data_IF_229254965393
#
_entry.id   IF_229254965393
#
_cell.length_a   1.000
_cell.length_b   1.000
_cell.length_c   1.000
_cell.angle_alpha   90.00
_cell.angle_beta   90.00
_cell.angle_gamma   90.00
#
_symmetry.space_group_name_H-M   'P 1'
#
loop_
_entity.id
_entity.type
_entity.pdbx_description
1 polymer ?
#
# COMPACT_ATOMS: atom_id res chain seq x y z
N UNK A 1 19.79 33.22 51.31
CA UNK A 1 19.13 33.02 49.67
C UNK A 1 19.70 32.03 49.23
N UNK A 2 18.76 30.97 48.87
CA UNK A 2 19.37 29.83 48.16
C UNK A 2 18.80 29.25 46.39
N UNK A 3 19.76 29.71 46.08
CA UNK A 3 19.74 29.73 44.12
C UNK A 3 19.56 28.55 43.75
N UNK A 4 18.08 28.11 43.77
CA UNK A 4 17.70 26.60 42.87
C UNK A 4 17.88 26.83 41.38
N UNK A 5 18.92 25.97 40.88
CA UNK A 5 19.28 26.10 39.76
C UNK A 5 18.69 25.25 38.66
N UNK A 6 17.50 25.47 38.33
CA UNK A 6 16.60 24.42 37.68
C UNK A 6 17.43 23.75 36.05
N UNK A 7 17.54 22.80 36.47
CA UNK A 7 18.17 22.16 35.23
C UNK A 7 17.14 21.64 34.67
N UNK A 8 17.17 22.04 33.41
CA UNK A 8 16.03 21.43 32.01
C UNK A 8 16.77 20.23 31.34
N UNK A 9 16.44 19.26 32.27
CA UNK A 9 16.73 17.95 31.20
C UNK A 9 16.05 17.78 29.83
N UNK A 10 16.38 17.99 29.20
CA UNK A 10 16.09 18.36 27.60
C UNK A 10 16.54 16.37 27.36
N UNK A 11 15.31 16.17 27.33
CA UNK A 11 14.78 14.79 27.07
C UNK A 11 15.32 14.09 25.64
N UNK A 12 16.49 14.40 24.93
CA UNK A 12 16.60 13.57 23.46
C UNK A 12 15.41 12.23 23.15
N UNK A 13 14.16 12.42 22.67
CA UNK A 13 13.93 11.12 22.35
C UNK A 13 13.94 10.45 21.00
N UNK A 14 14.76 9.44 20.99
CA UNK A 14 15.27 9.15 19.75
C UNK A 14 14.33 9.03 18.68
N UNK A 15 14.31 9.82 17.48
CA UNK A 15 12.98 9.24 16.40
C UNK A 15 13.71 8.12 15.84
N UNK A 16 12.91 7.10 16.12
CA UNK A 16 12.91 5.72 15.37
C UNK A 16 12.24 6.24 13.83
N UNK A 17 13.63 6.63 13.17
CA UNK A 17 13.45 7.01 12.00
C UNK A 17 13.08 5.25 11.29
N UNK A 18 11.95 5.32 10.97
CA UNK A 18 11.26 4.16 9.89
C UNK A 18 12.33 4.46 8.52
N UNK A 19 12.33 3.35 7.85
CA UNK A 19 13.68 3.59 7.45
C UNK A 19 12.71 3.71 5.53
N UNK A 20 12.73 4.70 5.58
CA UNK A 20 11.64 4.96 4.35
C UNK A 20 12.64 4.41 2.89
N UNK A 21 12.26 4.15 2.05
CA UNK A 21 12.85 3.68 0.90
C UNK A 21 12.23 4.87 -0.35
N UNK A 22 13.65 5.70 -0.64
CA UNK A 22 13.06 6.42 -1.62
C UNK A 22 13.55 5.85 -3.24
N UNK A 23 12.98 5.86 -3.92
CA UNK A 23 13.07 5.09 -5.30
C UNK A 23 12.51 5.36 -6.44
N UNK A 24 13.19 4.96 -7.80
CA UNK A 24 12.43 4.95 -9.36
C UNK A 24 11.40 3.84 -9.17
N UNK A 25 10.44 3.51 -9.55
CA UNK A 25 9.23 2.39 -9.42
C UNK A 25 9.93 1.45 -11.50
N UNK A 26 10.60 0.52 -11.40
CA UNK A 26 11.46 0.30 -12.48
C UNK A 26 10.45 -1.20 -13.02
N UNK A 27 9.34 -1.15 -12.21
CA UNK A 27 8.22 -2.89 -12.86
C UNK A 27 7.60 -2.63 -12.21
N UNK A 28 6.05 -2.92 -12.28
CA UNK A 28 4.77 -3.03 -11.74
C UNK A 28 4.44 -4.72 -11.96
N UNK A 29 4.72 -5.64 -11.31
CA UNK A 29 4.38 -6.86 -11.29
C UNK A 29 2.25 -7.66 -11.59
N UNK A 30 1.99 -6.68 -10.13
CA UNK A 30 0.42 -6.92 -10.45
C UNK A 30 -0.16 -5.83 -9.92
N UNK A 31 -1.56 -5.72 -9.58
CA UNK A 31 -2.00 -4.16 -9.53
C UNK A 31 -2.15 -3.74 -7.82
N UNK A 32 -0.86 -4.63 -6.83
CA UNK A 32 -0.65 -4.38 -5.34
C UNK A 32 1.21 -4.83 -5.72
N UNK A 33 1.76 -5.06 -6.46
CA UNK A 33 3.27 -5.70 -6.09
C UNK A 33 3.99 -4.63 -7.30
N UNK A 34 4.95 -3.98 -6.94
CA UNK A 34 5.97 -3.54 -7.67
C UNK A 34 7.28 -3.46 -7.19
N UNK A 35 8.20 -3.20 -8.25
CA UNK A 35 9.69 -3.05 -8.01
C UNK A 35 10.15 -1.52 -7.69
N UNK A 36 11.08 -1.06 -6.79
CA UNK A 36 11.56 0.11 -6.80
C UNK A 36 12.66 0.09 -6.66
N UNK A 37 13.77 0.78 -7.33
CA UNK A 37 15.22 0.72 -7.26
C UNK A 37 15.97 2.17 -6.72
N UNK A 38 16.31 1.68 -5.24
CA UNK A 38 16.36 2.00 -4.18
C UNK A 38 18.33 2.21 -4.84
N UNK A 39 18.80 3.45 -4.26
CA UNK A 39 20.33 3.95 -4.54
C UNK A 39 21.35 2.34 -4.19
N UNK A 40 20.86 1.74 -3.40
CA UNK A 40 21.70 0.42 -3.09
C UNK A 40 21.09 -0.34 -3.70
N UNK A 41 20.19 -1.21 -3.92
CA UNK A 41 19.34 -2.06 -4.59
C UNK A 41 18.00 -2.30 -5.14
N UNK A 42 17.41 -2.82 -5.40
CA UNK A 42 16.03 -3.21 -6.09
C UNK A 42 15.15 -3.78 -5.06
N UNK A 43 14.35 -3.11 -4.35
CA UNK A 43 13.39 -3.56 -3.44
C UNK A 43 11.62 -4.02 -4.39
N UNK A 44 11.31 -5.66 -3.82
CA UNK A 44 10.10 -5.70 -3.95
C UNK A 44 8.89 -5.22 -2.91
N UNK A 45 8.46 -4.63 -3.24
CA UNK A 45 7.40 -3.79 -2.28
C UNK A 45 6.12 -4.16 -2.50
N UNK A 46 4.91 -5.03 -1.56
CA UNK A 46 3.75 -5.06 -1.54
C UNK A 46 3.17 -4.00 -0.79
N UNK A 47 1.98 -3.42 -1.78
CA UNK A 47 1.12 -1.84 -1.30
C UNK A 47 0.98 -2.54 -0.13
N UNK A 48 0.86 -1.85 0.95
CA UNK A 48 -0.37 -2.22 2.94
C UNK A 48 -1.38 -1.83 2.21
N UNK A 49 -2.29 -2.68 2.86
CA UNK A 49 -3.50 -2.63 3.40
C UNK A 49 -4.45 -2.75 2.24
N UNK A 50 -4.05 -2.77 1.26
CA UNK A 50 -5.07 -3.43 -0.09
C UNK A 50 -4.81 -5.03 -1.00
N UNK A 51 -5.66 -5.52 -1.69
CA UNK A 51 -5.44 -6.50 -2.41
C UNK A 51 -6.18 -6.97 -3.66
N UNK A 52 -5.32 -6.50 -4.96
CA UNK A 52 -5.73 -6.50 -6.02
C UNK A 52 -6.14 -7.89 -6.90
N UNK A 53 -6.73 -8.13 -7.89
CA UNK A 53 -6.93 -9.25 -8.16
C UNK A 53 -5.53 -9.66 -9.18
N UNK A 54 -5.89 -11.27 -8.89
CA UNK A 54 -4.47 -12.06 -9.62
C UNK A 54 -4.57 -11.60 -11.10
N UNK A 55 -3.12 -11.75 -11.60
CA UNK A 55 -2.92 -11.74 -12.83
C UNK A 55 -4.64 -12.31 -14.07
N UNK A 56 -4.29 -14.09 -13.32
CA UNK A 56 -5.19 -14.28 -14.33
C UNK A 56 -6.60 -13.98 -13.69
N UNK A 57 -7.15 -13.53 -12.83
CA UNK A 57 -8.25 -13.40 -12.34
C UNK A 57 -9.32 -12.23 -13.42
N UNK A 58 -10.29 -12.20 -13.07
CA UNK A 58 -11.10 -10.73 -14.21
C UNK A 58 -10.69 -9.97 -13.51
N UNK A 59 -10.24 -8.57 -14.08
CA UNK A 59 -9.98 -7.21 -13.58
C UNK A 59 -8.60 -7.39 -13.39
N UNK A 60 -8.07 -8.34 -13.45
CA UNK A 60 -6.45 -8.65 -12.93
C UNK A 60 -4.99 -7.63 -13.71
N UNK A 61 -5.40 -7.93 -15.02
CA UNK A 61 -4.77 -7.43 -16.44
C UNK A 61 -4.65 -5.48 -16.12
N UNK A 62 -6.41 -5.56 -15.56
CA UNK A 62 -7.16 -3.64 -16.01
C UNK A 62 -6.21 -3.05 -14.39
N UNK A 63 -6.92 -3.87 -13.76
CA UNK A 63 -5.76 -3.17 -11.97
C UNK A 63 -4.58 -3.34 -12.12
N UNK A 64 -3.49 -4.17 -12.99
CA UNK A 64 -2.30 -3.76 -13.09
C UNK A 64 -2.13 -2.59 -14.12
N UNK A 65 -2.61 -2.16 -15.45
CA UNK A 65 -2.53 -1.56 -16.28
C UNK A 65 -2.38 -0.19 -15.10
N UNK A 66 -3.66 -0.09 -14.33
CA UNK A 66 -4.14 0.91 -13.57
C UNK A 66 -2.51 1.48 -12.72
N UNK A 67 -2.14 0.54 -12.02
CA UNK A 67 -1.42 0.78 -11.63
C UNK A 67 0.17 1.37 -11.87
N UNK A 68 0.11 0.55 -13.25
CA UNK A 68 1.04 1.32 -14.13
C UNK A 68 0.64 2.75 -14.50
N UNK A 69 -0.14 3.26 -14.72
CA UNK A 69 -0.52 4.66 -15.16
C UNK A 69 -0.36 5.27 -14.40
N UNK A 70 -0.16 5.05 -13.07
CA UNK A 70 -0.04 5.78 -11.47
C UNK A 70 1.02 6.00 -11.58
N UNK A 71 2.06 4.93 -11.81
CA UNK A 71 3.57 5.04 -11.02
C UNK A 71 4.80 4.68 -11.88
N UNK A 72 4.58 4.08 -12.98
CA UNK A 72 5.44 3.50 -14.08
C UNK A 72 6.35 4.49 -14.12
N UNK A 73 7.67 4.11 -13.57
CA UNK A 73 9.34 4.91 -13.71
C UNK A 73 9.51 6.54 -13.36
N UNK A 74 7.82 6.70 -12.27
CA UNK A 74 7.87 7.68 -11.47
C UNK A 74 8.77 7.34 -10.29
N UNK A 75 9.30 8.50 -9.50
CA UNK A 75 10.36 8.48 -8.18
C UNK A 75 8.98 8.48 -6.96
N UNK A 76 8.86 7.48 -5.61
CA UNK A 76 8.26 7.08 -5.17
C UNK A 76 9.23 7.13 -3.75
N UNK A 77 8.30 7.16 -2.84
CA UNK A 77 8.74 7.13 -1.51
C UNK A 77 8.17 5.73 -0.80
N UNK A 78 8.51 4.79 -0.09
CA UNK A 78 7.70 3.39 0.72
C UNK A 78 7.84 4.05 1.92
N UNK A 79 6.92 4.13 2.66
CA UNK A 79 6.52 3.67 4.29
C UNK A 79 6.54 2.64 4.77
N UNK A 80 7.90 2.15 4.96
CA UNK A 80 7.10 0.65 5.84
C UNK A 80 8.29 -0.16 5.96
N UNK A 81 8.71 -0.63 7.52
CA UNK A 81 9.83 -1.54 7.44
C UNK A 81 9.78 -2.81 7.67
N UNK A 82 8.45 -3.77 7.49
CA UNK A 82 8.11 -5.15 7.58
C UNK A 82 7.88 -5.57 6.26
N UNK A 83 8.49 -6.57 6.14
CA UNK A 83 8.57 -7.62 5.22
C UNK A 83 7.84 -9.38 5.45
N UNK A 84 7.12 -9.16 4.57
CA UNK A 84 6.23 -10.32 4.66
C UNK A 84 7.11 -11.85 4.42
N UNK A 85 6.45 -12.89 4.60
CA UNK A 85 7.07 -14.25 4.10
C UNK A 85 7.87 -14.85 2.97
N UNK A 86 7.69 -13.69 1.99
CA UNK A 86 8.07 -13.49 0.67
C UNK A 86 9.56 -13.12 0.23
N UNK A 87 9.70 -11.85 1.48
CA UNK A 87 10.93 -11.25 1.41
C UNK A 87 10.12 -9.72 0.97
N UNK A 88 9.11 -9.45 0.15
CA UNK A 88 8.69 -8.27 0.50
C UNK A 88 8.40 -7.41 1.35
N UNK A 89 8.63 -6.08 0.95
CA UNK A 89 8.54 -4.69 1.25
C UNK A 89 7.00 -4.68 1.69
N UNK A 90 6.51 -4.73 2.74
CA UNK A 90 4.99 -4.39 2.80
C UNK A 90 5.07 -2.80 3.30
N UNK A 91 4.23 -1.86 2.18
CA UNK A 91 4.55 -0.12 3.01
C UNK A 91 3.35 0.72 1.80
N UNK A 92 3.51 1.24 2.31
CA UNK A 92 2.49 2.71 2.14
C UNK A 92 3.39 3.33 0.94
N UNK A 93 2.87 3.11 -0.62
CA UNK A 93 3.59 3.96 -1.34
C UNK A 93 3.14 5.22 -1.81
N UNK A 94 4.33 6.56 -1.61
CA UNK A 94 3.59 7.86 -1.92
C UNK A 94 4.20 8.55 -3.00
N UNK A 95 3.48 9.02 -4.07
CA UNK A 95 3.50 9.57 -5.35
C UNK A 95 3.47 11.51 -5.02
N UNK A 96 4.05 12.03 -4.53
CA UNK A 96 4.03 13.98 -4.21
C UNK A 96 2.84 13.72 -3.56
N UNK A 97 2.94 13.16 -1.87
CA UNK A 97 1.88 13.34 -1.23
C UNK A 97 1.03 12.44 -1.30
N UNK A 98 0.65 11.90 -2.69
CA UNK A 98 -0.74 11.06 -3.00
C UNK A 98 -0.54 9.42 -2.22
N UNK A 99 -1.35 9.06 -2.00
CA UNK A 99 -1.37 7.55 -1.36
C UNK A 99 -1.63 6.60 -2.50
N UNK A 100 -1.02 6.56 -3.11
CA UNK A 100 -0.88 4.89 -4.57
C UNK A 100 -1.77 3.76 -3.63
N UNK A 101 -1.83 3.62 -2.49
CA UNK A 101 -2.51 2.22 -2.15
C UNK A 101 -3.72 2.74 -2.37
N UNK A 102 -4.35 4.07 -1.55
CA UNK A 102 -5.81 4.18 -1.89
C UNK A 102 -6.05 4.72 -3.21
N UNK A 103 -5.50 5.26 -3.41
CA UNK A 103 -5.83 5.13 -5.46
C UNK A 103 -6.42 4.01 -5.97
N UNK A 104 -5.63 3.18 -5.50
CA UNK A 104 -5.97 1.88 -6.32
C UNK A 104 -7.35 1.08 -5.39
N UNK A 105 -7.75 1.78 -4.29
CA UNK A 105 -9.21 1.83 -3.87
C UNK A 105 -10.06 2.84 -4.94
N UNK A 106 -10.05 4.01 -4.77
CA UNK A 106 -10.37 5.23 -5.26
C UNK A 106 -11.21 4.32 -6.59
N UNK A 107 -9.90 3.59 -7.80
CA UNK A 107 -10.04 3.23 -9.20
C UNK A 107 -11.34 2.07 -9.09
N UNK A 108 -11.50 1.61 -7.54
CA UNK A 108 -12.32 0.00 -7.98
C UNK A 108 -11.03 -0.75 -8.38
N UNK A 109 -9.56 -0.48 -8.14
CA UNK A 109 -8.70 -1.66 -8.95
C UNK A 109 -8.27 -2.53 -7.88
N UNK A 110 -8.54 -2.25 -6.55
CA UNK A 110 -8.13 -3.23 -5.41
C UNK A 110 -9.02 -3.29 -4.51
N UNK A 111 -9.51 -4.06 -3.58
CA UNK A 111 -9.86 -4.48 -2.10
C UNK A 111 -9.02 -3.58 -0.93
N UNK A 112 -9.74 -3.01 -0.24
CA UNK A 112 -9.09 -3.27 1.36
C UNK A 112 -8.96 -4.31 2.16
N UNK A 113 -7.91 -4.39 2.24
CA UNK A 113 -7.48 -5.95 2.76
C UNK A 113 -7.58 -6.47 4.40
N UNK A 114 -8.96 -6.50 4.66
CA UNK A 114 -9.23 -6.05 6.26
C UNK A 114 -8.82 -6.89 6.88
N UNK A 115 -8.15 -8.20 6.72
CA UNK A 115 -7.23 -9.28 7.77
C UNK A 115 -5.94 -9.06 7.76
N UNK A 116 -5.61 -7.61 7.78
CA UNK A 116 -4.08 -7.28 7.64
C UNK A 116 -4.05 -5.65 8.10
N UNK A 117 -5.87 -5.36 8.44
CA UNK A 117 -5.51 -3.85 8.87
C UNK A 117 -5.23 -2.99 9.99
N UNK A 118 -4.58 -4.38 10.88
CA UNK A 118 -3.95 -3.75 12.07
C UNK A 118 -3.26 -3.11 11.81
N UNK A 119 -1.80 -3.60 10.01
CA UNK A 119 -1.09 -2.87 10.42
C UNK A 119 -0.74 -1.73 9.64
N UNK A 120 -1.96 -1.35 9.33
CA UNK A 120 -2.45 0.41 9.12
C UNK A 120 -2.62 1.10 10.18
N UNK A 121 -2.07 2.54 10.14
CA UNK A 121 -2.24 3.39 10.57
C UNK A 121 -4.55 3.93 11.09
N UNK A 122 -5.10 3.92 12.32
CA UNK A 122 -6.55 3.87 12.38
C UNK A 122 -7.21 4.65 10.95
N UNK A 123 -6.51 6.21 11.04
CA UNK A 123 -7.23 6.75 10.11
C UNK A 123 -7.18 6.33 8.54
N UNK A 124 -6.13 5.13 8.16
CA UNK A 124 -5.68 4.73 6.68
C UNK A 124 -7.52 4.12 6.60
N UNK A 125 -7.08 2.54 8.01
CA UNK A 125 -7.98 1.75 8.05
C UNK A 125 -9.33 2.69 7.77
N UNK A 126 -9.89 3.18 8.29
CA UNK A 126 -11.08 4.35 8.20
C UNK A 126 -11.40 4.41 6.81
N UNK A 127 -10.38 5.50 6.19
CA UNK A 127 -10.33 6.23 5.20
C UNK A 127 -10.20 4.86 3.96
N UNK A 128 -9.72 3.69 4.14
CA UNK A 128 -9.60 2.78 2.40
C UNK A 128 -10.15 2.12 2.50
N UNK A 129 -11.82 1.48 3.89
CA UNK A 129 -12.79 1.34 4.09
C UNK A 129 -14.20 2.09 3.55
N UNK A 130 -14.14 3.55 3.62
CA UNK A 130 -15.18 4.08 3.51
C UNK A 130 -14.90 4.42 2.01
N UNK A 131 -13.97 4.58 0.76
CA UNK A 131 -13.67 4.54 -0.38
C UNK A 131 -13.52 3.68 -1.27
N UNK A 132 -13.46 1.94 -0.25
CA UNK A 132 -13.62 1.35 -0.68
C UNK A 132 -15.85 1.23 -1.06
N UNK A 133 -16.15 1.46 -0.13
CA UNK A 133 -17.40 1.44 -0.15
C UNK A 133 -18.55 2.26 -1.26
N UNK A 134 -17.81 3.89 -1.66
CA UNK A 134 -17.77 4.53 -2.74
C UNK A 134 -17.90 4.15 -3.87
N UNK A 135 -16.41 3.04 -4.11
CA UNK A 135 -16.23 2.75 -5.02
C UNK A 135 -17.33 1.51 -5.85
N UNK A 136 -17.63 0.70 -4.90
CA UNK A 136 -18.58 0.00 -5.12
C UNK A 136 -19.81 0.44 -5.29
N UNK A 137 -20.39 1.43 -4.26
CA UNK A 137 -21.66 2.59 -4.98
C UNK A 137 -22.04 2.92 -6.15
N UNK A 138 -20.55 3.41 -6.45
CA UNK A 138 -20.60 3.85 -7.71
C UNK A 138 -20.16 3.00 -8.97
N UNK A 139 -20.34 1.55 -8.96
CA UNK A 139 -20.01 0.83 -9.91
C UNK A 139 -18.29 0.64 -10.59
N UNK A 140 -17.41 1.32 -9.91
CA UNK A 140 -15.91 1.65 -10.36
C UNK A 140 -15.01 0.66 -10.15
N UNK A 141 -14.49 0.40 -11.61
CA UNK A 141 -13.27 -0.66 -11.69
C UNK A 141 -13.82 -1.96 -11.94
N UNK A 142 -13.53 -2.99 -11.11
CA UNK A 142 -13.69 -4.27 -10.56
C UNK A 142 -15.19 -4.72 -9.92
N UNK A 143 -15.69 -3.20 -9.40
CA UNK A 143 -17.10 -3.39 -8.99
C UNK A 143 -18.33 -3.04 -10.07
N UNK A 144 -17.82 -2.98 -11.28
CA UNK A 144 -19.05 -2.99 -12.29
C UNK A 144 -20.12 -3.82 -12.30
N UNK A 145 -19.48 -5.02 -12.62
CA UNK A 145 -20.22 -5.99 -12.45
C UNK A 145 -20.74 -7.21 -11.43
N UNK A 146 -20.91 -6.05 -10.59
CA UNK A 146 -21.79 -6.87 -9.41
C UNK A 146 -20.99 -7.21 -8.53
N UNK A 147 -20.61 -8.46 -7.21
CA UNK A 147 -20.37 -8.96 -6.65
C UNK A 147 -18.99 -9.89 -7.29
N UNK A 148 -17.86 -9.38 -7.24
CA UNK A 148 -16.60 -9.72 -7.90
C UNK A 148 -15.90 -10.84 -6.75
N UNK A 149 -15.13 -11.77 -7.29
CA UNK A 149 -14.80 -12.51 -6.65
C UNK A 149 -13.08 -11.62 -6.07
N UNK A 150 -12.98 -12.02 -4.58
CA UNK A 150 -11.94 -11.55 -3.80
C UNK A 150 -10.64 -12.57 -4.43
N UNK A 151 -10.18 -11.36 -3.86
CA UNK A 151 -8.22 -12.38 -4.51
C UNK A 151 -7.67 -13.47 -3.61
N UNK A 152 -8.37 -13.30 -2.24
CA UNK A 152 -7.94 -14.39 -1.44
C UNK A 152 -8.70 -15.54 -1.55
N UNK A 153 -10.29 -15.29 -1.76
CA UNK A 153 -11.11 -16.51 -2.61
C UNK A 153 -10.73 -17.52 -3.68
N UNK A 154 -10.02 -16.31 -4.89
CA UNK A 154 -9.83 -16.92 -5.80
C UNK A 154 -8.23 -17.66 -5.68
N UNK A 155 -7.59 -17.33 -4.94
CA UNK A 155 -6.01 -18.05 -4.34
C UNK A 155 -6.38 -19.59 -3.71
N UNK A 156 -7.57 -19.59 -2.92
CA UNK A 156 -8.18 -20.44 -1.86
C UNK A 156 -8.70 -21.63 -2.88
N UNK A 157 -9.13 -21.03 -3.77
CA UNK A 157 -10.35 -22.17 -5.20
C UNK A 157 -9.09 -22.56 -5.78
N UNK A 158 -7.58 -22.00 -5.98
CA UNK A 158 -6.65 -22.98 -6.67
C UNK A 158 -5.87 -23.97 -6.15
N UNK A 159 -6.27 -24.53 -4.25
CA UNK A 159 -4.95 -24.87 -3.91
C UNK A 159 -5.94 -26.70 -3.93
N UNK A 160 -7.19 -26.50 -4.47
CA UNK A 160 -7.43 -27.25 -4.77
C UNK A 160 -7.83 -28.01 -5.88
#
# INVERSE_FOLDING_TARGET
MFNLKLILLLILIPSICLSDITGKVVKVSDGDTIWVLDPKKKVKVRLLGIDAPEIKQAFGKESKMILIRLIEKQNVIVVGNNKDRYGRLIGKVLLDDRDINLEMIKAGAAWHYKKYQEDQLEKDRVLYSSLEQLAQKNKKGLWKEGDPLAPWQWRAKRQH
#
